data_IF_174180741898
#
_entry.id   IF_174180741898
#
_cell.length_a   1.000
_cell.length_b   1.000
_cell.length_c   1.000
_cell.angle_alpha   90.00
_cell.angle_beta   90.00
_cell.angle_gamma   90.00
#
_symmetry.space_group_name_H-M   'P 1'
#
loop_
_entity.id
_entity.type
_entity.pdbx_description
1 polymer ?
#
# COMPACT_ATOMS: atom_id res chain seq x y z
N UNK A 1 -61.94 0.76 10.48
CA UNK A 1 -60.49 0.68 9.87
C UNK A 1 -60.40 -0.88 10.04
N UNK A 2 -60.63 -1.82 9.43
CA UNK A 2 -60.32 -3.29 9.93
C UNK A 2 -59.31 -3.65 10.20
N UNK A 3 -59.11 -4.49 11.37
CA UNK A 3 -58.41 -5.43 12.11
C UNK A 3 -57.66 -6.38 11.26
N UNK A 4 -58.41 -6.82 10.37
CA UNK A 4 -57.94 -7.75 9.57
C UNK A 4 -57.79 -7.25 7.78
N UNK A 5 -57.40 -5.75 7.75
CA UNK A 5 -56.72 -5.35 6.68
C UNK A 5 -55.21 -5.62 6.91
N UNK A 6 -54.83 -4.75 8.68
CA UNK A 6 -53.61 -4.44 8.53
C UNK A 6 -52.98 -6.22 9.08
N UNK A 7 -53.46 -7.13 9.58
CA UNK A 7 -52.86 -8.40 9.44
C UNK A 7 -52.26 -9.21 8.51
N UNK A 8 -53.15 -8.73 7.01
CA UNK A 8 -53.11 -9.15 5.70
C UNK A 8 -52.03 -8.69 5.13
N UNK A 9 -51.76 -7.37 5.65
CA UNK A 9 -50.23 -6.69 5.38
C UNK A 9 -49.12 -6.98 5.95
N UNK A 10 -49.26 -7.53 7.11
CA UNK A 10 -47.88 -7.65 8.33
C UNK A 10 -47.33 -9.36 7.62
N UNK A 11 -48.02 -10.32 7.12
CA UNK A 11 -47.86 -11.66 6.72
C UNK A 11 -46.72 -11.26 5.68
N UNK A 12 -46.92 -10.48 4.57
CA UNK A 12 -45.86 -11.25 3.57
C UNK A 12 -44.68 -9.87 3.93
N UNK A 13 -44.94 -9.21 4.54
CA UNK A 13 -43.31 -8.54 5.16
C UNK A 13 -43.04 -9.07 6.27
N UNK A 14 -43.86 -9.91 7.16
CA UNK A 14 -42.84 -10.54 7.95
C UNK A 14 -42.09 -11.79 7.39
N UNK A 15 -42.72 -12.22 5.96
CA UNK A 15 -41.92 -13.87 5.05
C UNK A 15 -41.31 -13.06 4.26
N UNK A 16 -40.93 -11.86 4.32
CA UNK A 16 -39.76 -10.77 3.63
C UNK A 16 -38.62 -10.41 4.68
N UNK A 17 -38.96 -10.60 6.03
CA UNK A 17 -38.15 -10.40 6.78
C UNK A 17 -37.15 -11.96 7.18
N UNK A 18 -37.92 -13.08 6.96
CA UNK A 18 -37.73 -14.67 7.45
C UNK A 18 -36.42 -14.78 6.37
N UNK A 19 -36.69 -14.59 4.61
CA UNK A 19 -36.20 -14.27 3.35
C UNK A 19 -34.64 -14.03 3.67
N UNK A 20 -34.56 -12.79 4.55
CA UNK A 20 -33.14 -12.17 4.63
C UNK A 20 -32.05 -12.44 5.88
N UNK A 21 -32.95 -13.59 7.17
CA UNK A 21 -31.73 -14.24 8.05
C UNK A 21 -31.53 -15.35 7.20
N UNK A 22 -31.47 -15.86 6.15
CA UNK A 22 -30.89 -17.67 5.82
C UNK A 22 -29.77 -17.15 4.93
N UNK A 23 -28.74 -15.85 5.21
CA UNK A 23 -27.45 -15.87 4.95
C UNK A 23 -26.97 -16.21 5.84
N UNK A 24 -26.95 -17.48 6.29
CA UNK A 24 -26.04 -18.23 7.06
C UNK A 24 -24.76 -18.01 5.89
N UNK A 25 -23.50 -17.77 6.80
CA UNK A 25 -22.59 -16.99 6.30
C UNK A 25 -21.92 -18.89 6.14
N UNK A 26 -21.27 -20.05 5.20
CA UNK A 26 -20.92 -21.07 5.33
C UNK A 26 -19.66 -20.75 5.86
N UNK A 27 -19.48 -21.08 7.03
CA UNK A 27 -18.21 -21.43 7.65
C UNK A 27 -17.90 -22.57 7.08
N UNK A 28 -16.31 -21.89 5.78
CA UNK A 28 -16.08 -23.01 5.23
C UNK A 28 -14.86 -23.53 6.43
N UNK A 29 -15.59 -25.09 6.80
CA UNK A 29 -14.12 -25.34 7.88
C UNK A 29 -12.64 -24.89 6.90
N UNK A 30 -11.75 -24.65 6.89
CA UNK A 30 -11.01 -23.99 6.57
C UNK A 30 -9.43 -25.12 7.53
N UNK A 31 -9.59 -26.48 6.01
CA UNK A 31 -8.68 -27.32 6.53
C UNK A 31 -7.21 -26.80 6.09
N UNK A 32 -6.82 -26.41 7.09
CA UNK A 32 -5.47 -26.48 7.65
C UNK A 32 -4.69 -27.00 6.43
N UNK A 33 -4.20 -26.12 5.42
CA UNK A 33 -3.06 -26.77 4.28
C UNK A 33 -1.53 -26.79 4.87
N UNK A 34 -0.39 -27.05 4.33
CA UNK A 34 0.77 -27.14 4.59
C UNK A 34 1.27 -25.71 4.18
N UNK A 35 2.08 -25.08 5.10
CA UNK A 35 2.75 -23.95 4.72
C UNK A 35 2.92 -23.82 3.46
N UNK A 36 3.73 -24.62 2.57
CA UNK A 36 4.27 -24.87 1.24
C UNK A 36 3.02 -24.94 0.22
N UNK A 37 1.65 -24.89 0.53
CA UNK A 37 0.62 -25.06 -0.34
C UNK A 37 0.55 -23.42 -0.69
N UNK A 38 0.52 -22.85 0.27
CA UNK A 38 0.13 -21.65 0.48
C UNK A 38 1.08 -20.61 0.10
N UNK A 39 2.19 -21.05 0.42
CA UNK A 39 3.50 -20.39 -0.74
C UNK A 39 3.66 -20.47 -2.26
N UNK A 40 3.55 -21.58 -2.14
CA UNK A 40 3.47 -21.95 -3.85
C UNK A 40 2.02 -21.81 -4.72
N UNK A 41 0.93 -21.21 -3.62
CA UNK A 41 -0.30 -20.50 -4.39
C UNK A 41 -0.12 -19.45 -4.68
N UNK A 42 0.59 -18.43 -3.83
CA UNK A 42 0.90 -17.02 -3.64
C UNK A 42 2.30 -16.77 -4.77
N UNK A 43 2.83 -17.84 -5.33
CA UNK A 43 4.05 -17.35 -6.03
C UNK A 43 3.17 -17.80 -7.29
N UNK A 44 2.42 -18.59 -7.58
CA UNK A 44 1.47 -18.74 -8.93
C UNK A 44 0.87 -17.91 -8.95
N UNK A 45 0.44 -17.14 -8.05
CA UNK A 45 -0.78 -15.89 -8.20
C UNK A 45 0.13 -14.94 -8.91
N UNK A 46 1.11 -14.55 -8.24
CA UNK A 46 2.23 -13.43 -8.41
C UNK A 46 3.00 -13.89 -10.01
N UNK A 47 3.38 -14.83 -10.64
CA UNK A 47 3.17 -15.16 -12.03
C UNK A 47 2.61 -14.71 -13.10
N UNK A 48 1.18 -14.46 -12.54
CA UNK A 48 -0.07 -13.84 -13.38
C UNK A 48 -0.45 -12.72 -13.33
N UNK A 49 0.36 -12.34 -12.29
CA UNK A 49 0.25 -10.58 -11.63
C UNK A 49 -1.46 -10.53 -10.89
N UNK A 50 -1.59 -11.42 -10.35
CA UNK A 50 -3.68 -11.51 -9.76
C UNK A 50 -2.35 -11.23 -8.41
N UNK A 51 -1.89 -9.99 -7.49
CA UNK A 51 -1.37 -9.68 -6.63
C UNK A 51 -2.12 -9.59 -5.31
N UNK A 52 -3.62 -9.38 -5.51
CA UNK A 52 -4.38 -9.22 -4.33
C UNK A 52 -4.90 -10.59 -4.40
N UNK A 53 -5.25 -11.81 -5.06
CA UNK A 53 -4.69 -13.11 -4.25
C UNK A 53 -3.65 -13.42 -3.69
N UNK A 54 -2.71 -12.84 -4.29
CA UNK A 54 -1.23 -13.52 -3.37
C UNK A 54 -1.49 -13.08 -1.88
N UNK A 55 -1.47 -11.38 -1.96
CA UNK A 55 -1.21 -11.25 -0.68
C UNK A 55 -2.19 -12.15 0.10
N UNK A 56 -3.62 -12.69 0.10
CA UNK A 56 -4.87 -13.39 0.64
C UNK A 56 -3.52 -15.16 1.20
N UNK A 57 -2.60 -15.51 0.07
CA UNK A 57 -2.15 -16.61 0.86
C UNK A 57 -1.16 -16.08 1.48
N UNK A 58 -0.37 -15.11 1.08
CA UNK A 58 1.08 -14.84 1.92
C UNK A 58 0.45 -14.11 3.50
N UNK A 59 -0.66 -13.64 3.67
CA UNK A 59 -1.16 -13.23 4.77
C UNK A 59 -1.85 -14.43 5.85
N UNK A 60 -1.76 -15.36 5.02
CA UNK A 60 -2.33 -16.85 5.87
C UNK A 60 -1.09 -17.57 6.45
N UNK A 61 0.00 -17.38 5.50
CA UNK A 61 1.25 -17.76 6.05
C UNK A 61 1.93 -17.47 6.94
N UNK A 62 1.27 -16.19 7.64
CA UNK A 62 1.95 -14.92 8.26
C UNK A 62 1.23 -15.37 9.27
N UNK A 63 -0.39 -15.46 9.19
CA UNK A 63 -0.94 -15.97 10.57
C UNK A 63 -1.04 -16.91 10.90
N UNK A 64 -1.30 -18.16 9.93
CA UNK A 64 -0.79 -19.62 10.43
C UNK A 64 0.16 -20.28 10.70
N UNK A 65 1.72 -19.71 9.81
CA UNK A 65 2.28 -20.19 10.29
C UNK A 65 3.67 -19.10 10.25
N UNK A 66 4.13 -18.90 11.62
CA UNK A 66 4.50 -17.05 11.99
C UNK A 66 6.13 -17.52 12.01
N UNK A 67 6.38 -18.81 12.24
CA UNK A 67 7.66 -19.30 12.54
C UNK A 67 7.79 -20.16 11.64
N UNK A 68 6.83 -20.32 10.32
CA UNK A 68 7.24 -21.24 9.46
C UNK A 68 8.51 -21.21 8.82
N UNK A 69 8.73 -22.30 7.58
CA UNK A 69 10.02 -22.02 6.65
C UNK A 69 10.13 -20.74 5.47
N UNK A 70 8.71 -20.58 5.49
CA UNK A 70 8.51 -19.64 4.30
C UNK A 70 8.07 -18.14 5.14
N UNK A 71 7.99 -18.39 6.46
CA UNK A 71 7.18 -16.80 7.19
C UNK A 71 8.11 -15.57 6.84
N UNK A 72 9.30 -15.71 6.99
CA UNK A 72 10.01 -14.50 6.84
C UNK A 72 10.20 -14.11 4.81
N UNK A 73 10.19 -15.15 4.00
CA UNK A 73 9.86 -14.85 2.54
C UNK A 73 8.91 -14.24 2.50
N UNK A 74 7.47 -14.61 3.06
CA UNK A 74 5.91 -14.17 2.89
C UNK A 74 6.19 -12.71 3.15
N UNK A 75 6.27 -12.65 4.34
CA UNK A 75 6.52 -10.97 4.51
C UNK A 75 7.63 -10.23 3.85
N UNK A 76 8.44 -10.39 3.41
CA UNK A 76 9.13 -9.77 2.13
C UNK A 76 8.28 -9.81 0.86
N UNK A 77 7.78 -10.91 0.07
CA UNK A 77 6.79 -10.49 -0.61
C UNK A 77 5.41 -10.04 -0.55
N UNK A 78 4.94 -10.10 0.45
CA UNK A 78 3.75 -9.58 0.60
C UNK A 78 4.20 -7.54 0.63
N UNK A 79 5.41 -6.90 0.92
CA UNK A 79 5.46 -5.43 0.45
C UNK A 79 5.32 -6.21 -0.97
N UNK A 80 6.07 -6.06 -1.52
CA UNK A 80 5.93 -6.36 -2.96
C UNK A 80 4.37 -6.55 -3.33
N UNK A 81 3.39 -7.30 -3.27
CA UNK A 81 2.27 -7.69 -3.44
C UNK A 81 1.84 -6.79 -2.90
N UNK A 82 2.00 -5.71 -2.13
CA UNK A 82 1.14 -4.52 -1.81
C UNK A 82 1.42 -3.66 -2.78
N UNK A 83 2.91 -3.21 -2.77
CA UNK A 83 2.97 -2.49 -3.79
C UNK A 83 2.39 -2.29 -5.76
N UNK A 84 2.81 -3.52 -5.51
CA UNK A 84 1.85 -4.36 -7.24
C UNK A 84 0.62 -3.78 -7.12
N UNK A 85 0.03 -4.41 -6.35
CA UNK A 85 -1.87 -3.80 -6.31
C UNK A 85 -2.33 -2.72 -5.59
N UNK A 86 -1.12 -1.63 -5.93
CA UNK A 86 -1.69 -0.07 -5.48
C UNK A 86 -1.80 0.16 -4.23
N UNK A 87 -1.39 -0.61 -3.06
CA UNK A 87 -1.96 -0.56 -1.63
C UNK A 87 -0.52 0.03 -0.94
N UNK A 88 0.14 1.20 -1.38
CA UNK A 88 0.78 1.67 -0.66
C UNK A 88 0.86 1.82 0.38
N UNK A 89 0.40 2.34 0.95
CA UNK A 89 0.41 2.42 2.63
C UNK A 89 0.64 0.75 3.23
N UNK A 90 -0.12 -0.26 2.81
CA UNK A 90 0.01 -1.44 3.27
C UNK A 90 1.37 -1.88 3.01
N UNK A 91 2.10 -1.37 2.12
CA UNK A 91 3.45 -2.17 1.03
C UNK A 91 4.03 -1.17 2.36
N UNK A 92 3.96 0.09 2.51
CA UNK A 92 5.04 0.91 3.40
C UNK A 92 5.45 0.25 5.25
N UNK A 93 4.13 0.52 5.28
CA UNK A 93 4.18 -0.45 7.34
C UNK A 93 4.30 -1.97 7.14
N UNK A 94 4.22 -2.69 5.84
CA UNK A 94 4.84 -4.17 6.07
C UNK A 94 6.21 -4.03 5.98
N UNK A 95 7.12 -3.28 5.31
CA UNK A 95 8.17 -2.87 5.13
C UNK A 95 8.86 -2.96 6.17
N UNK A 96 8.69 -1.43 6.85
CA UNK A 96 8.56 -0.87 8.27
C UNK A 96 9.06 -2.16 9.02
N UNK A 97 7.48 -3.29 9.29
CA UNK A 97 7.44 -3.92 10.10
C UNK A 97 8.39 -5.21 10.29
N UNK A 98 9.23 -5.97 8.80
CA UNK A 98 9.66 -6.34 8.35
C UNK A 98 10.97 -5.97 8.95
N UNK A 99 11.63 -4.48 9.03
CA UNK A 99 12.85 -3.93 8.89
C UNK A 99 13.50 -4.33 10.62
N UNK A 100 12.30 -3.86 11.41
CA UNK A 100 12.11 -4.07 12.84
C UNK A 100 12.22 -5.57 13.13
N UNK A 101 11.69 -6.49 12.33
CA UNK A 101 11.43 -7.89 12.55
C UNK A 101 13.19 -8.46 12.58
N UNK A 102 13.33 -8.16 11.12
CA UNK A 102 14.38 -9.17 10.91
C UNK A 102 15.69 -8.04 10.36
N UNK A 103 16.05 -7.49 10.91
CA UNK A 103 17.01 -6.40 10.87
C UNK A 103 18.37 -7.03 10.59
N UNK A 104 18.69 -8.51 10.36
CA UNK A 104 19.65 -9.15 9.80
C UNK A 104 19.43 -9.56 8.93
N UNK A 105 18.56 -10.06 7.93
CA UNK A 105 18.02 -11.03 7.08
C UNK A 105 18.62 -10.33 5.93
N UNK A 106 18.98 -10.91 5.00
CA UNK A 106 19.47 -11.28 4.02
C UNK A 106 18.52 -9.93 2.62
N UNK A 107 18.02 -9.69 2.22
CA UNK A 107 17.00 -8.92 2.10
C UNK A 107 16.39 -7.88 2.16
N UNK A 108 17.12 -7.65 3.52
CA UNK A 108 16.94 -6.10 4.37
C UNK A 108 17.01 -4.60 3.62
N UNK A 109 17.87 -4.82 2.71
CA UNK A 109 17.97 -3.92 1.70
C UNK A 109 17.12 -3.48 0.80
N UNK A 110 16.52 -4.37 0.26
CA UNK A 110 14.98 -4.48 -0.11
C UNK A 110 13.92 -3.62 0.02
N UNK A 111 13.84 -4.04 1.45
CA UNK A 111 12.49 -4.08 2.28
C UNK A 111 12.56 -2.38 2.51
N UNK A 112 13.89 -1.60 2.61
CA UNK A 112 14.31 -0.31 3.27
C UNK A 112 14.01 0.36 1.87
N UNK A 113 14.44 -0.33 0.63
CA UNK A 113 14.44 -0.07 -0.88
C UNK A 113 12.80 0.07 -0.93
N UNK A 114 11.81 -0.27 -0.69
CA UNK A 114 10.46 -0.24 -0.95
C UNK A 114 9.80 0.02 0.45
N UNK A 115 10.48 0.78 1.48
CA UNK A 115 9.32 1.63 2.31
C UNK A 115 9.58 3.04 1.55
N UNK A 116 10.92 3.10 0.92
CA UNK A 116 10.91 4.64 0.14
C UNK A 116 10.26 5.03 -0.81
N UNK A 117 10.39 3.94 -1.55
CA UNK A 117 9.41 4.07 -3.03
C UNK A 117 7.71 3.97 -2.63
N UNK A 118 7.13 3.17 -1.81
CA UNK A 118 5.99 3.35 -0.75
C UNK A 118 5.30 4.45 -0.87
N UNK A 119 5.95 5.49 0.14
CA UNK A 119 6.05 6.87 0.76
C UNK A 119 6.06 7.73 -0.27
N UNK A 120 6.87 7.43 -1.76
CA UNK A 120 6.42 8.29 -2.78
C UNK A 120 5.17 8.23 -3.54
N UNK A 121 4.79 6.77 -3.84
CA UNK A 121 3.57 6.50 -4.69
C UNK A 121 2.15 6.39 -4.14
N UNK A 122 1.98 6.58 -2.69
CA UNK A 122 1.16 6.98 -1.79
C UNK A 122 0.54 8.23 -2.83
N UNK A 123 1.00 9.41 -2.47
CA UNK A 123 0.52 10.89 -3.18
C UNK A 123 0.43 10.62 -4.26
N UNK A 124 1.00 9.97 -4.97
CA UNK A 124 0.89 9.66 -6.46
C UNK A 124 -0.28 9.19 -7.45
N UNK A 125 -1.57 9.20 -6.59
CA UNK A 125 -2.43 8.39 -6.60
C UNK A 125 -3.20 8.30 -8.36
N UNK A 126 -3.57 7.06 -8.94
CA UNK A 126 -4.19 6.83 -10.11
C UNK A 126 -4.25 7.72 -10.79
N UNK A 127 -5.29 8.92 -10.04
CA UNK A 127 -5.56 10.29 -10.76
C UNK A 127 -4.27 11.19 -11.40
N UNK A 128 -3.01 10.91 -10.94
CA UNK A 128 -1.75 11.63 -11.54
C UNK A 128 -1.50 10.96 -12.80
N UNK A 129 -1.91 9.46 -13.03
CA UNK A 129 -1.30 9.05 -14.25
C UNK A 129 -2.45 9.05 -15.09
N UNK A 130 -3.43 10.05 -14.96
CA UNK A 130 -4.41 9.91 -15.74
C UNK A 130 -4.62 11.47 -16.43
N UNK A 131 -4.15 12.35 -15.27
CA UNK A 131 -4.42 13.76 -15.64
C UNK A 131 -3.06 14.28 -15.65
N UNK A 132 -2.86 14.75 -16.77
CA UNK A 132 -1.30 15.45 -16.76
C UNK A 132 -1.47 16.66 -15.78
N UNK A 133 -1.50 16.38 -14.34
CA UNK A 133 -1.88 17.69 -13.46
C UNK A 133 -0.54 17.79 -13.20
N UNK A 134 -0.05 19.21 -12.83
CA UNK A 134 1.32 19.79 -12.31
C UNK A 134 0.76 19.42 -10.99
N UNK A 135 2.02 18.30 -10.97
CA UNK A 135 2.31 18.11 -9.34
C UNK A 135 3.07 18.71 -8.79
N UNK A 136 3.74 20.37 -8.88
CA UNK A 136 4.33 21.14 -8.22
C UNK A 136 3.24 22.08 -7.24
N UNK A 137 2.20 22.07 -7.41
CA UNK A 137 0.98 22.85 -7.29
C UNK A 137 0.13 21.71 -6.03
N UNK A 138 0.78 20.24 -5.60
CA UNK A 138 0.29 19.55 -4.77
C UNK A 138 0.72 19.30 -3.46
N UNK A 139 0.48 18.69 -2.47
CA UNK A 139 0.86 18.51 -1.34
C UNK A 139 2.26 17.43 -1.69
N UNK A 140 3.51 18.06 -1.20
CA UNK A 140 4.93 16.73 -1.11
C UNK A 140 5.63 16.43 -0.37
N UNK A 141 4.70 16.25 0.50
CA UNK A 141 4.69 15.61 1.71
C UNK A 141 5.54 13.98 1.97
N UNK A 142 4.40 13.47 1.02
CA UNK A 142 4.99 11.94 0.53
C UNK A 142 6.40 11.87 -0.08
N UNK A 143 6.54 13.04 -0.90
CA UNK A 143 7.96 13.06 -1.66
C UNK A 143 9.25 13.15 -0.49
N UNK A 144 8.93 14.55 0.28
CA UNK A 144 9.90 14.47 1.59
C UNK A 144 9.95 13.53 2.43
N UNK A 145 8.91 12.19 2.56
CA UNK A 145 9.64 11.47 3.58
C UNK A 145 9.96 10.40 2.72
N UNK A 146 9.46 10.27 1.31
CA UNK A 146 10.53 9.44 0.27
C UNK A 146 12.14 9.55 -0.12
N UNK A 147 12.22 10.69 -0.07
CA UNK A 147 13.59 11.07 -0.05
C UNK A 147 13.95 11.26 1.08
N UNK A 148 13.44 11.41 2.02
CA UNK A 148 14.62 11.06 3.60
C UNK A 148 14.43 9.43 3.73
N UNK A 149 13.54 8.22 3.68
CA UNK A 149 14.01 7.09 3.63
C UNK A 149 14.92 6.61 2.61
N UNK A 150 14.61 7.31 1.23
CA UNK A 150 15.71 6.70 0.16
C UNK A 150 17.06 6.89 0.25
N UNK A 151 17.41 7.76 1.18
CA UNK A 151 18.41 8.83 1.53
C UNK A 151 19.39 7.83 2.63
N UNK A 152 18.67 7.41 3.90
CA UNK A 152 18.73 6.26 4.64
C UNK A 152 19.11 5.25 3.88
N UNK A 153 18.85 4.74 3.13
CA UNK A 153 18.87 3.45 2.28
C UNK A 153 20.33 3.51 2.17
N UNK A 154 20.72 4.21 0.50
CA UNK A 154 21.50 4.68 0.53
C UNK A 154 22.89 4.57 1.33
N UNK A 155 22.39 5.66 2.34
CA UNK A 155 23.53 5.35 3.28
C UNK A 155 23.81 4.37 4.26
N UNK A 156 23.34 3.20 4.19
CA UNK A 156 23.15 1.81 5.27
C UNK A 156 23.45 0.92 3.98
N UNK A 157 22.89 0.94 2.85
CA UNK A 157 23.20 0.14 1.41
C UNK A 157 23.85 0.63 0.02
N UNK A 158 25.31 1.14 0.43
CA UNK A 158 25.74 1.72 -0.78
C UNK A 158 25.94 0.66 -2.03
N UNK A 159 26.15 -0.66 -1.83
CA UNK A 159 26.65 -1.37 -2.80
C UNK A 159 25.54 -2.56 -3.10
N UNK A 160 23.88 -2.27 -2.79
CA UNK A 160 22.60 -2.46 -2.91
C UNK A 160 22.26 -2.76 -4.65
N UNK A 161 21.82 -3.62 -4.85
CA UNK A 161 21.42 -3.70 -6.82
C UNK A 161 20.24 -2.71 -6.98
N UNK A 162 19.63 -2.21 -5.78
CA UNK A 162 18.70 -1.25 -5.98
C UNK A 162 19.61 0.46 -5.80
N UNK A 163 20.40 0.63 -5.80
CA UNK A 163 21.20 1.75 -5.22
C UNK A 163 21.09 2.57 -6.43
N UNK A 164 21.15 1.87 -7.91
CA UNK A 164 20.96 3.24 -8.53
C UNK A 164 20.14 3.55 -8.84
N UNK A 165 18.78 2.73 -8.99
CA UNK A 165 17.77 3.26 -9.39
C UNK A 165 17.02 4.04 -8.30
N UNK A 166 17.82 4.17 -6.88
CA UNK A 166 17.06 4.93 -5.70
C UNK A 166 18.14 6.32 -5.93
N UNK A 167 19.08 6.51 -6.13
CA UNK A 167 19.74 7.58 -6.77
C UNK A 167 19.45 8.52 -8.08
N UNK A 168 18.67 7.76 -9.33
CA UNK A 168 17.88 8.66 -9.93
C UNK A 168 16.49 8.74 -9.54
N UNK A 169 16.04 8.23 -8.18
CA UNK A 169 14.53 8.62 -8.01
C UNK A 169 14.75 9.91 -6.93
N UNK A 170 16.24 10.03 -6.08
CA UNK A 170 15.95 11.03 -5.18
C UNK A 170 16.34 12.55 -6.38
N UNK A 171 17.37 12.23 -7.33
CA UNK A 171 17.19 13.47 -7.95
C UNK A 171 15.87 14.15 -8.41
N UNK A 172 14.83 13.40 -9.01
CA UNK A 172 13.74 13.33 -9.32
C UNK A 172 12.77 13.99 -8.19
N UNK A 173 13.03 13.79 -6.93
CA UNK A 173 12.58 13.87 -5.82
C UNK A 173 12.79 14.64 -5.30
N UNK A 174 13.96 15.56 -5.46
CA UNK A 174 14.59 16.70 -5.07
C UNK A 174 14.09 17.67 -6.65
N UNK A 175 14.20 17.39 -7.22
CA UNK A 175 13.72 18.63 -8.20
C UNK A 175 11.92 18.42 -8.26
N UNK A 176 11.17 17.66 -8.30
CA UNK A 176 9.80 17.85 -7.51
C UNK A 176 9.52 19.01 -6.32
N UNK A 177 10.22 18.56 -5.24
CA UNK A 177 10.11 18.93 -4.11
C UNK A 177 10.68 21.09 -4.33
N UNK A 178 11.60 20.98 -5.35
CA UNK A 178 12.59 22.17 -5.21
C UNK A 178 11.22 23.14 -6.12
N UNK A 179 11.03 22.30 -7.60
CA UNK A 179 9.53 23.01 -7.94
C UNK A 179 8.47 23.47 -7.70
N UNK A 180 8.00 22.56 -6.21
CA UNK A 180 6.86 22.97 -5.24
C UNK A 180 7.35 24.75 -4.48
N UNK A 181 8.38 24.42 -3.76
CA UNK A 181 8.34 25.36 -3.10
C UNK A 181 8.97 27.00 -3.92
N UNK A 182 9.50 26.66 -5.44
CA UNK A 182 9.29 27.75 -6.04
C UNK A 182 7.98 28.34 -6.68
N UNK A 183 7.25 27.06 -6.89
CA UNK A 183 5.47 28.13 -7.24
C UNK A 183 4.85 28.45 -5.94
N UNK A 184 5.24 27.75 -4.95
CA UNK A 184 4.67 28.59 -4.00
C UNK A 184 5.53 29.74 -3.30
N UNK A 185 7.07 30.17 -3.60
CA UNK A 185 7.51 31.42 -3.51
C UNK A 185 6.61 32.41 -4.55
N UNK A 186 6.51 31.55 -5.70
CA UNK A 186 6.02 32.08 -7.04
C UNK A 186 4.68 33.23 -7.12
N UNK A 187 3.79 32.45 -6.01
CA UNK A 187 2.37 32.87 -5.56
C UNK A 187 2.31 33.71 -4.61
N UNK A 188 3.31 33.80 -3.63
CA UNK A 188 3.15 34.48 -2.71
C UNK A 188 4.04 36.44 -3.20
N UNK A 189 4.91 36.06 -3.89
CA UNK A 189 5.33 37.39 -4.60
C UNK A 189 4.40 37.85 -5.30
N UNK A 190 3.90 37.30 -6.10
CA UNK A 190 2.63 38.03 -7.02
C UNK A 190 1.50 38.53 -6.65
N UNK A 191 0.95 37.94 -5.36
CA UNK A 191 -0.13 38.16 -4.76
C UNK A 191 0.04 39.12 -3.56
N UNK A 192 1.35 39.15 -2.83
CA UNK A 192 1.64 40.07 -2.14
C UNK A 192 2.30 41.25 -2.40
N UNK A 193 2.66 41.27 -3.27
CA UNK A 193 3.37 42.73 -4.20
C UNK A 193 4.70 42.93 -3.15
N UNK A 194 5.42 42.01 -2.62
CA UNK A 194 6.88 42.26 -1.93
C UNK A 194 7.91 42.78 -2.38
N UNK A 195 7.36 43.97 -3.46
CA UNK A 195 8.10 44.39 -3.56
C UNK A 195 7.41 46.10 -3.58
N UNK A 196 7.10 46.60 -2.38
CA UNK A 196 6.96 47.48 -2.15
C UNK A 196 8.20 48.54 -0.72
N UNK A 197 9.43 48.64 -1.06
CA UNK A 197 10.09 48.44 0.02
C UNK A 197 10.65 50.27 -0.24
N UNK A 198 10.34 50.81 -0.32
CA UNK A 198 10.41 52.27 0.13
C UNK A 198 11.66 52.80 0.75
#
# INVERSE_FOLDING_TARGET
MNRNLKNILLLPLALACAFFISSCSKDEVEIERPEKVYYDNAQRRMKVNNYFGAIESLQRIETQYPFGKYAEQAQVELVYCYFMNGETEAAHSSAERFIRLHPRHPNIDYAYFMKGLSSYTRDAGLLVRVTNTDLSSRDVSGAKLAFSELTEFLTRFPDSQYAAYAKQRLIYLRNLVASNELAAADYYVTRKGLCRCY
#
